data_IF_061354180274
#
_entry.id   IF_061354180274
#
_cell.length_a   1.000
_cell.length_b   1.000
_cell.length_c   1.000
_cell.angle_alpha   90.00
_cell.angle_beta   90.00
_cell.angle_gamma   90.00
#
_symmetry.space_group_name_H-M   'P 1'
#
loop_
_entity.id
_entity.type
_entity.pdbx_description
1 polymer ?
#
# COMPACT_ATOMS: atom_id res chain seq x y z
N UNK A 1 -6.07 -35.14 2.07
CA UNK A 1 -4.44 -34.72 2.16
C UNK A 1 -3.18 -35.42 2.19
N UNK A 2 -2.62 -35.63 1.04
CA UNK A 2 -1.84 -36.70 1.56
C UNK A 2 -0.16 -36.03 1.15
N UNK A 3 0.62 -36.13 2.25
CA UNK A 3 2.02 -35.92 2.43
C UNK A 3 2.41 -35.85 1.47
N UNK A 4 3.05 -35.11 0.43
CA UNK A 4 3.88 -34.92 -1.01
C UNK A 4 3.01 -34.29 -1.86
N UNK A 5 1.95 -33.88 -1.85
CA UNK A 5 1.09 -33.21 -2.68
C UNK A 5 1.94 -31.65 -2.95
N UNK A 6 2.33 -31.04 -3.91
CA UNK A 6 2.65 -30.01 -4.48
C UNK A 6 1.00 -28.79 -4.33
N UNK A 7 1.62 -28.16 -3.68
CA UNK A 7 0.13 -27.27 -3.65
C UNK A 7 0.89 -25.99 -4.17
N UNK A 8 0.41 -25.08 -5.25
CA UNK A 8 0.86 -23.79 -5.80
C UNK A 8 -0.33 -22.81 -4.69
N UNK A 9 0.28 -22.00 -4.24
CA UNK A 9 -0.40 -20.97 -3.29
C UNK A 9 -0.26 -19.78 -4.62
N UNK A 10 -1.44 -20.10 -5.39
CA UNK A 10 -1.83 -18.65 -6.16
C UNK A 10 -2.10 -17.07 -5.06
N UNK A 11 -1.38 -16.65 -5.28
CA UNK A 11 -1.49 -15.21 -4.68
C UNK A 11 -2.52 -14.49 -5.47
N UNK A 12 -3.90 -14.11 -5.22
CA UNK A 12 -4.58 -13.33 -6.08
C UNK A 12 -3.60 -11.95 -6.88
N UNK A 13 -3.37 -11.84 -8.26
CA UNK A 13 -2.34 -10.77 -8.66
C UNK A 13 -3.29 -9.63 -8.47
N UNK A 14 -4.37 -9.51 -8.60
CA UNK A 14 -4.96 -8.53 -8.38
C UNK A 14 -5.19 -8.03 -6.84
N UNK A 15 -5.24 -8.46 -5.99
CA UNK A 15 -5.10 -8.59 -4.67
C UNK A 15 -3.74 -7.64 -4.21
N UNK A 16 -2.57 -8.06 -4.55
CA UNK A 16 -1.54 -8.06 -4.27
C UNK A 16 -0.89 -6.41 -4.97
N UNK A 17 -1.22 -6.44 -6.34
CA UNK A 17 -0.78 -4.87 -7.18
C UNK A 17 -1.97 -4.19 -6.53
N UNK A 18 -3.26 -4.34 -6.01
CA UNK A 18 -4.08 -3.41 -5.53
C UNK A 18 -3.47 -2.36 -4.15
N UNK A 19 -3.03 -3.44 -3.32
CA UNK A 19 -2.20 -3.27 -2.05
C UNK A 19 -0.97 -2.65 -2.46
N UNK A 20 -0.16 -3.06 -3.03
CA UNK A 20 1.18 -2.21 -3.27
C UNK A 20 1.09 -1.48 -3.94
N UNK A 21 -0.10 -1.03 -4.83
CA UNK A 21 -0.59 0.57 -5.41
C UNK A 21 -0.63 1.46 -3.98
N UNK A 22 -1.52 0.36 -3.61
CA UNK A 22 -1.84 1.81 -2.13
C UNK A 22 -0.41 2.07 -1.59
N UNK A 23 -0.09 1.51 -1.14
CA UNK A 23 1.36 1.56 -0.30
C UNK A 23 2.38 2.41 -1.51
N UNK A 24 2.63 2.12 -2.42
CA UNK A 24 3.14 3.13 -3.41
C UNK A 24 2.22 4.89 -3.36
N UNK A 25 1.26 4.56 -4.05
CA UNK A 25 0.82 5.82 -4.44
C UNK A 25 0.52 7.06 -3.19
N UNK A 26 -0.42 6.47 -2.07
CA UNK A 26 -0.56 7.13 -1.50
C UNK A 26 0.54 7.97 -0.24
N UNK A 27 1.12 7.66 -0.23
CA UNK A 27 2.16 8.56 0.58
C UNK A 27 2.82 9.82 -0.76
N UNK A 28 3.39 9.15 -1.63
CA UNK A 28 3.38 9.82 -3.05
C UNK A 28 2.66 11.06 -3.29
N UNK A 29 1.61 10.94 -2.97
CA UNK A 29 0.27 12.17 -2.89
C UNK A 29 -0.02 12.64 -2.12
N UNK A 30 0.50 11.90 -0.47
CA UNK A 30 0.47 12.79 0.71
C UNK A 30 1.42 14.03 0.61
N UNK A 31 2.80 13.17 0.14
CA UNK A 31 3.53 14.47 -0.01
C UNK A 31 3.69 15.51 -0.87
N UNK A 32 2.87 15.47 -2.13
CA UNK A 32 2.68 16.45 -3.40
C UNK A 32 1.73 17.26 -2.49
N UNK A 33 0.72 16.75 -1.72
CA UNK A 33 -0.52 17.25 -1.02
C UNK A 33 -0.13 18.41 -0.66
N UNK A 34 0.67 17.81 1.16
CA UNK A 34 1.02 18.56 2.19
C UNK A 34 2.00 19.40 1.75
N UNK A 35 3.16 19.12 1.02
CA UNK A 35 4.05 20.34 0.17
C UNK A 35 3.63 21.40 -0.57
N UNK A 36 2.39 21.24 -1.35
CA UNK A 36 1.89 21.83 -1.93
C UNK A 36 0.80 22.93 -1.59
N UNK A 37 0.34 22.52 -0.50
CA UNK A 37 -0.62 23.73 0.77
C UNK A 37 0.16 24.14 1.43
N UNK A 38 1.67 23.68 1.87
CA UNK A 38 2.15 24.15 2.40
C UNK A 38 3.15 25.31 1.65
N UNK A 39 3.30 25.27 0.85
CA UNK A 39 3.84 26.40 -0.77
C UNK A 39 2.73 27.52 -0.64
N UNK A 40 1.83 27.40 0.02
CA UNK A 40 0.88 28.51 -0.17
C UNK A 40 1.21 29.47 0.84
N UNK A 41 1.56 28.78 2.19
CA UNK A 41 1.54 29.40 3.77
C UNK A 41 2.71 29.79 3.80
N UNK A 42 3.97 29.14 3.38
CA UNK A 42 5.26 29.14 3.84
C UNK A 42 5.84 30.03 2.71
N UNK A 43 6.97 30.69 3.06
CA UNK A 43 7.38 30.94 2.26
C UNK A 43 9.12 30.61 1.75
N UNK A 44 9.25 29.73 2.52
CA UNK A 44 10.57 28.87 3.45
C UNK A 44 10.34 27.99 2.33
N UNK A 45 11.53 27.73 1.16
CA UNK A 45 11.73 26.24 0.99
C UNK A 45 11.98 24.69 1.61
N UNK A 46 13.06 25.07 2.93
CA UNK A 46 13.03 24.31 3.89
C UNK A 46 11.89 23.64 4.55
N UNK A 47 11.21 24.54 4.53
CA UNK A 47 9.86 24.67 5.40
C UNK A 47 8.90 23.78 4.62
N UNK A 48 8.56 24.01 3.31
CA UNK A 48 7.79 23.20 2.37
C UNK A 48 8.78 22.06 2.22
N UNK A 49 9.84 21.93 1.99
CA UNK A 49 10.50 20.36 1.86
C UNK A 49 10.12 19.74 2.98
N UNK A 50 10.19 20.21 4.37
CA UNK A 50 10.27 19.55 5.97
C UNK A 50 8.57 19.05 6.04
N UNK A 51 7.61 20.26 5.33
CA UNK A 51 6.30 19.72 5.44
C UNK A 51 5.91 18.29 4.38
N UNK A 52 6.20 18.30 2.86
CA UNK A 52 6.58 17.19 2.30
C UNK A 52 7.28 16.06 2.10
N UNK A 53 7.95 16.05 3.79
CA UNK A 53 8.50 14.33 4.28
C UNK A 53 7.33 14.55 5.24
N UNK A 54 7.35 15.11 5.97
CA UNK A 54 6.12 14.81 7.15
C UNK A 54 4.88 14.39 6.54
N UNK A 55 4.50 14.83 5.27
CA UNK A 55 3.24 14.60 4.61
C UNK A 55 3.34 13.26 4.22
N UNK A 56 4.60 12.87 3.62
CA UNK A 56 5.04 11.40 2.75
C UNK A 56 4.43 10.35 4.13
N UNK A 57 5.73 10.75 4.88
CA UNK A 57 5.77 9.92 6.41
C UNK A 57 4.54 9.34 7.00
N UNK A 58 3.44 10.82 6.94
CA UNK A 58 1.84 10.35 7.52
C UNK A 58 1.22 9.52 6.79
N UNK A 59 1.08 9.68 5.47
CA UNK A 59 0.67 9.00 4.37
C UNK A 59 1.12 7.81 4.50
N UNK A 60 2.33 7.65 4.64
CA UNK A 60 2.93 6.28 4.36
C UNK A 60 2.53 5.05 5.56
N UNK A 61 2.37 5.62 6.88
CA UNK A 61 1.50 5.45 8.16
C UNK A 61 0.34 4.92 7.81
N UNK A 62 -0.67 5.89 7.44
CA UNK A 62 -1.48 5.49 7.05
C UNK A 62 -2.16 4.91 6.02
N UNK A 63 -1.48 4.44 4.86
CA UNK A 63 -1.67 4.04 3.59
C UNK A 63 -1.02 2.14 4.30
N UNK A 64 -0.10 2.02 4.87
CA UNK A 64 0.12 0.78 5.63
C UNK A 64 -0.84 -0.03 6.78
N UNK A 65 -1.57 1.16 7.55
CA UNK A 65 -2.62 1.03 8.34
C UNK A 65 -3.59 0.14 7.82
N UNK A 66 -4.01 0.95 6.44
CA UNK A 66 -5.59 0.17 5.50
C UNK A 66 -4.85 -0.89 4.86
N UNK A 67 -3.86 -0.86 4.73
CA UNK A 67 -3.52 -1.98 3.92
C UNK A 67 -3.04 -3.50 4.43
N UNK A 68 -2.72 -3.27 5.95
CA UNK A 68 -2.78 -4.04 6.77
C UNK A 68 -4.20 -4.55 7.15
N UNK A 69 -5.06 -3.59 7.39
CA UNK A 69 -6.85 -3.86 7.35
C UNK A 69 -7.71 -4.27 6.12
N UNK A 70 -7.31 -4.29 5.35
CA UNK A 70 -7.75 -4.72 4.38
C UNK A 70 -7.15 -5.89 3.52
N UNK A 71 -6.28 -6.33 4.43
CA UNK A 71 -5.56 -7.40 3.97
C UNK A 71 -5.84 -8.33 5.21
N UNK A 72 -7.29 -8.08 6.33
CA UNK A 72 -8.26 -8.82 6.91
C UNK A 72 -9.46 -9.22 6.65
N UNK A 73 -9.73 -8.20 5.96
CA UNK A 73 -11.43 -8.53 5.61
C UNK A 73 -11.89 -8.96 3.87
N UNK A 74 -11.20 -8.76 2.92
CA UNK A 74 -11.72 -8.92 1.47
C UNK A 74 -10.87 -9.76 0.57
N UNK A 75 -10.94 -11.12 0.54
CA UNK A 75 -11.04 -12.29 -0.01
C UNK A 75 -9.77 -12.99 -0.12
N UNK A 76 -9.11 -13.28 0.76
CA UNK A 76 -7.70 -13.96 0.55
C UNK A 76 -8.16 -15.89 1.04
N UNK A 77 -8.88 -15.66 0.36
CA UNK A 77 -9.44 -16.89 -0.57
C UNK A 77 -8.47 -17.46 -0.66
N UNK A 78 -7.77 -18.32 -0.81
CA UNK A 78 -6.39 -19.10 -1.67
C UNK A 78 -7.72 -20.20 -2.08
N UNK A 79 -7.62 -19.99 -3.91
CA UNK A 79 -8.67 -20.28 -4.78
C UNK A 79 -7.57 -21.31 -5.02
N UNK A 80 -7.71 -22.58 -5.22
CA UNK A 80 -6.88 -23.78 -5.24
C UNK A 80 -6.98 -24.25 -6.61
N UNK A 81 -6.24 -23.14 -7.77
CA UNK A 81 -6.23 -23.08 -8.71
C UNK A 81 -5.23 -24.32 -9.63
N UNK A 82 -6.53 -25.07 -9.67
CA UNK A 82 -6.05 -26.67 -10.01
C UNK A 82 -4.98 -28.14 -9.32
N UNK A 83 -6.14 -29.19 -8.84
CA UNK A 83 -5.68 -30.36 -8.77
C UNK A 83 -4.60 -31.22 -9.80
N UNK A 84 -3.41 -31.03 -9.72
CA UNK A 84 -2.27 -31.59 -10.66
C UNK A 84 -2.45 -32.69 -10.23
N UNK A 85 -2.93 -33.99 -11.32
CA UNK A 85 -2.92 -35.35 -10.90
C UNK A 85 -4.06 -36.18 -10.22
#
# INVERSE_FOLDING_TARGET
>A
LVVGQKVEVGIPENSLLRSAMLVYLTPLLGLFIVAGIASLWLSSELAIFCSGLVGGVLCFLLAKNIARWWSKDVGFEPIILQIGL
#
